data_IF_703944262730
#
_entry.id   IF_703944262730
#
_cell.length_a   1.000
_cell.length_b   1.000
_cell.length_c   1.000
_cell.angle_alpha   90.00
_cell.angle_beta   90.00
_cell.angle_gamma   90.00
#
_symmetry.space_group_name_H-M   'P 1'
#
loop_
_entity.id
_entity.type
_entity.pdbx_description
1 polymer ?
#
# COMPACT_ATOMS: atom_id res chain seq x y z
N UNK A 1 -4.88 10.75 -14.59
CA UNK A 1 -5.16 9.86 -15.44
C UNK A 1 -4.42 8.59 -14.90
N UNK A 2 -5.12 7.59 -14.29
CA UNK A 2 -5.09 6.40 -13.53
C UNK A 2 -5.03 5.21 -14.90
N UNK A 3 -4.34 5.33 -15.44
CA UNK A 3 -3.86 4.11 -16.58
C UNK A 3 -3.73 2.66 -15.89
N UNK A 4 -4.94 1.89 -15.98
CA UNK A 4 -4.40 0.32 -15.81
C UNK A 4 -4.34 -0.18 -17.32
N UNK A 5 -3.36 -0.77 -17.03
CA UNK A 5 -2.49 -1.41 -18.55
C UNK A 5 -2.21 -2.80 -17.48
N UNK A 6 -3.29 -3.88 -18.13
CA UNK A 6 -3.24 -5.22 -18.27
C UNK A 6 -1.85 -5.49 -18.68
N UNK A 7 -0.88 -5.81 -18.37
CA UNK A 7 0.50 -5.54 -18.93
C UNK A 7 1.54 -5.38 -17.48
N UNK A 8 1.12 -6.05 -16.28
CA UNK A 8 1.72 -5.16 -15.16
C UNK A 8 2.94 -5.86 -14.74
N UNK A 9 3.18 -7.08 -15.07
CA UNK A 9 4.36 -8.02 -14.70
C UNK A 9 5.25 -7.40 -14.38
N UNK A 10 6.02 -6.74 -15.66
CA UNK A 10 7.54 -6.33 -15.48
C UNK A 10 7.61 -4.89 -15.32
N UNK A 11 6.48 -3.71 -14.69
CA UNK A 11 6.31 -2.59 -13.66
C UNK A 11 6.61 -2.87 -12.44
N UNK A 12 5.89 -3.84 -11.73
CA UNK A 12 5.78 -4.57 -10.23
C UNK A 12 7.22 -4.78 -10.09
N UNK A 13 8.17 -5.47 -11.12
CA UNK A 13 9.50 -5.81 -10.83
C UNK A 13 10.30 -4.61 -10.85
N UNK A 14 10.10 -3.36 -11.13
CA UNK A 14 10.57 -2.18 -10.71
C UNK A 14 10.64 -1.31 -9.99
N UNK A 15 9.42 -1.71 -9.51
CA UNK A 15 9.04 -0.29 -8.09
C UNK A 15 10.00 -0.95 -6.63
N UNK A 16 10.18 -0.17 -6.23
CA UNK A 16 10.89 -0.41 -4.78
C UNK A 16 9.91 -0.06 -3.96
N UNK A 17 8.52 0.25 -4.11
CA UNK A 17 7.71 0.32 -3.11
C UNK A 17 6.25 -0.08 -3.59
N UNK A 18 6.38 -1.29 -4.00
CA UNK A 18 4.72 -2.02 -5.09
C UNK A 18 3.32 -1.67 -4.06
N UNK A 19 3.54 -2.20 -2.94
CA UNK A 19 2.10 -1.79 -2.09
C UNK A 19 2.00 -0.68 -1.90
N UNK A 20 2.19 0.85 -2.54
CA UNK A 20 1.78 2.09 -2.46
C UNK A 20 1.48 2.46 -3.91
N UNK A 21 1.58 1.52 -4.74
CA UNK A 21 0.81 1.99 -6.14
C UNK A 21 0.05 0.80 -6.27
N UNK A 22 -1.07 0.52 -5.67
CA UNK A 22 -2.46 -0.60 -5.81
C UNK A 22 -3.05 -0.01 -7.34
N UNK A 23 -3.76 -0.84 -7.76
CA UNK A 23 -4.49 0.57 -8.87
C UNK A 23 -6.00 0.00 -8.77
N UNK A 24 -6.19 -1.29 -8.08
CA UNK A 24 -7.11 -1.66 -7.57
C UNK A 24 -7.44 -2.18 -6.08
N UNK A 25 -8.15 -0.61 -5.67
CA UNK A 25 -7.77 -0.30 -4.30
C UNK A 25 -8.51 -0.71 -3.42
N UNK A 26 -9.27 -1.84 -2.55
CA UNK A 26 -10.38 -1.59 -1.63
C UNK A 26 -10.70 -0.58 -1.08
N UNK A 27 -9.51 -0.47 -0.36
CA UNK A 27 -9.95 0.57 0.33
C UNK A 27 -10.17 2.12 -0.16
N UNK A 28 -9.86 2.47 -1.53
CA UNK A 28 -10.17 3.94 -1.94
C UNK A 28 -11.91 3.46 -2.33
N UNK A 29 -12.21 2.21 -2.85
CA UNK A 29 -13.07 1.98 -3.09
C UNK A 29 -13.92 2.03 -2.10
N UNK A 30 -13.68 1.97 -0.69
CA UNK A 30 -14.34 1.56 0.47
C UNK A 30 -14.81 3.31 0.92
N UNK A 31 -14.04 4.73 0.20
CA UNK A 31 -14.05 5.72 0.55
C UNK A 31 -14.79 6.20 -0.55
N UNK A 32 -14.91 6.15 -1.83
CA UNK A 32 -15.78 6.25 -2.75
C UNK A 32 -17.22 5.86 -2.23
N UNK A 33 -17.48 5.21 -2.11
CA UNK A 33 -18.84 5.12 -0.92
C UNK A 33 -19.16 5.55 -0.06
N UNK A 34 -18.68 6.14 0.90
CA UNK A 34 -18.77 6.94 1.67
C UNK A 34 -19.02 8.59 0.77
N UNK A 35 -18.18 9.10 0.11
CA UNK A 35 -18.36 10.49 -1.04
C UNK A 35 -19.42 10.40 -1.76
N UNK A 36 -19.68 8.78 -2.01
CA UNK A 36 -21.08 9.20 -3.27
C UNK A 36 -22.64 8.98 -1.84
N UNK A 37 -22.45 9.62 -0.09
CA UNK A 37 -23.41 9.48 0.28
C UNK A 37 -23.73 7.42 0.95
N UNK A 38 -23.13 6.62 0.53
CA UNK A 38 -23.33 5.05 1.00
C UNK A 38 -24.25 4.91 -0.31
N UNK A 39 -24.26 5.15 -1.59
CA UNK A 39 -24.60 4.77 -2.66
C UNK A 39 -24.04 3.56 -3.37
N UNK A 40 -24.58 2.53 -2.88
CA UNK A 40 -23.49 0.95 -3.82
C UNK A 40 -24.08 0.99 -5.20
N UNK A 41 -25.17 1.52 -5.55
CA UNK A 41 -25.31 1.48 -6.94
C UNK A 41 -24.43 2.08 -7.81
N UNK A 42 -24.10 3.41 -7.45
CA UNK A 42 -23.12 4.48 -7.72
C UNK A 42 -21.49 3.92 -7.81
N UNK A 43 -21.17 3.08 -6.86
CA UNK A 43 -19.91 2.54 -6.35
C UNK A 43 -19.74 1.50 -7.57
N UNK A 44 -21.13 0.17 -7.75
CA UNK A 44 -20.36 -0.44 -8.73
C UNK A 44 -20.66 -0.01 -9.99
N UNK A 45 -20.96 1.22 -10.45
CA UNK A 45 -21.52 1.52 -11.83
C UNK A 45 -19.59 1.94 -11.69
N UNK A 46 -18.96 2.59 -10.86
CA UNK A 46 -17.51 3.03 -11.01
C UNK A 46 -16.59 1.80 -11.25
N UNK A 47 -16.97 1.10 -10.53
CA UNK A 47 -15.90 0.29 -10.54
C UNK A 47 -16.14 -1.59 -12.06
N UNK A 48 -17.91 -1.22 -11.93
CA UNK A 48 -17.60 -2.05 -13.76
C UNK A 48 -17.10 -1.21 -15.05
N UNK A 49 -17.38 -0.14 -14.67
CA UNK A 49 -16.47 1.11 -15.35
C UNK A 49 -14.61 1.09 -15.58
N UNK A 50 -14.69 0.37 -14.65
CA UNK A 50 -12.80 0.42 -14.07
C UNK A 50 -12.59 -1.03 -14.71
N UNK A 51 -13.07 -2.57 -14.48
CA UNK A 51 -13.12 -3.66 -15.03
C UNK A 51 -13.52 -3.88 -16.30
N UNK A 52 -14.37 -2.70 -17.16
CA UNK A 52 -14.53 -2.88 -18.57
C UNK A 52 -13.80 -1.85 -19.39
N UNK A 53 -13.62 -0.66 -19.23
CA UNK A 53 -12.95 0.40 -19.79
C UNK A 53 -11.67 0.78 -19.44
N UNK A 54 -11.55 -0.10 -18.22
CA UNK A 54 -9.62 0.10 -17.43
C UNK A 54 -9.51 1.36 -16.28
N UNK A 55 -10.80 2.46 -16.44
CA UNK A 55 -10.81 3.63 -16.08
C UNK A 55 -12.53 3.93 -15.10
N UNK A 56 -12.51 4.81 -14.15
CA UNK A 56 -13.42 5.56 -14.19
C UNK A 56 -13.32 7.15 -13.51
N UNK A 57 -14.34 8.17 -13.70
CA UNK A 57 -14.03 9.64 -13.68
C UNK A 57 -15.15 9.65 -12.47
N UNK A 58 -14.14 10.74 -11.39
CA UNK A 58 -15.53 11.42 -10.21
C UNK A 58 -15.57 12.57 -10.88
N UNK A 59 -16.63 13.26 -10.95
CA UNK A 59 -17.05 14.44 -11.22
C UNK A 59 -16.22 15.68 -10.36
N UNK A 60 -16.23 16.65 -11.15
CA UNK A 60 -15.54 18.16 -10.02
C UNK A 60 -16.34 18.02 -8.53
N UNK A 61 -17.43 18.11 -8.19
CA UNK A 61 -18.29 18.11 -7.15
C UNK A 61 -17.82 16.69 -5.89
N UNK A 62 -17.39 15.79 -6.72
CA UNK A 62 -16.51 14.47 -5.78
C UNK A 62 -15.61 14.62 -5.43
N UNK A 63 -15.06 15.20 -6.31
CA UNK A 63 -13.24 15.71 -6.05
C UNK A 63 -13.19 16.43 -5.40
N UNK A 64 -13.82 17.45 -5.20
CA UNK A 64 -13.85 18.59 -4.09
C UNK A 64 -13.98 17.90 -2.58
N UNK A 65 -14.66 16.73 -2.44
CA UNK A 65 -15.29 16.38 -1.75
C UNK A 65 -14.08 15.65 -0.33
N UNK A 66 -12.75 14.91 -1.68
CA UNK A 66 -12.19 14.08 -1.47
C UNK A 66 -10.85 14.81 -1.13
N UNK A 67 -11.12 15.67 -1.62
CA UNK A 67 -9.65 16.87 -1.50
C UNK A 67 -9.61 17.97 -0.27
N UNK A 68 -10.81 18.00 0.32
CA UNK A 68 -10.63 18.69 1.75
C UNK A 68 -10.32 17.49 2.66
N UNK A 69 -10.01 16.77 2.58
CA UNK A 69 -9.70 15.48 3.85
C UNK A 69 -8.44 14.94 3.56
N UNK A 70 -8.07 14.52 1.84
CA UNK A 70 -7.30 13.59 1.39
C UNK A 70 -6.40 15.01 0.43
N UNK A 71 -4.91 14.54 0.41
CA UNK A 71 -4.56 14.89 -0.18
C UNK A 71 -3.50 13.81 -0.76
N UNK A 72 -2.96 13.39 -2.33
CA UNK A 72 -2.26 12.65 -2.92
C UNK A 72 -1.22 12.89 -3.78
N UNK A 73 0.12 12.45 -3.40
CA UNK A 73 1.49 12.62 -4.16
C UNK A 73 1.75 11.10 -5.42
N UNK A 74 2.74 11.94 -6.35
CA UNK A 74 2.94 10.77 -6.61
C UNK A 74 4.44 10.87 -6.19
N UNK A 75 5.37 9.59 -6.29
CA UNK A 75 6.55 9.52 -6.11
C UNK A 75 7.18 8.14 -7.17
N UNK A 76 8.35 9.02 -7.24
CA UNK A 76 9.38 7.95 -8.37
C UNK A 76 10.17 7.76 -7.32
N UNK A 77 10.63 6.48 -7.66
CA UNK A 77 11.83 5.52 -7.01
C UNK A 77 13.15 6.21 -6.65
N UNK A 78 13.25 7.34 -7.98
CA UNK A 78 14.90 8.49 -7.32
C UNK A 78 14.70 9.01 -5.90
N UNK A 79 12.68 9.34 -6.08
CA UNK A 79 12.43 10.14 -5.08
C UNK A 79 12.73 9.91 -3.83
N UNK A 80 12.29 8.18 -3.51
CA UNK A 80 12.17 7.27 -2.48
C UNK A 80 13.41 7.57 -2.14
N UNK A 81 14.21 6.52 -2.70
CA UNK A 81 15.76 6.81 -2.87
C UNK A 81 16.66 7.49 -2.18
N UNK A 82 16.02 9.14 -2.66
CA UNK A 82 16.42 9.92 -1.86
C UNK A 82 16.39 10.29 -0.34
N UNK A 83 14.67 10.09 -0.11
CA UNK A 83 14.08 10.37 1.07
C UNK A 83 14.96 9.36 1.70
N UNK A 84 15.05 8.08 1.86
CA UNK A 84 15.51 6.54 2.78
C UNK A 84 16.96 7.47 2.96
N UNK A 85 17.98 7.90 1.88
CA UNK A 85 19.37 8.46 1.99
C UNK A 85 19.49 9.49 2.92
N UNK A 86 18.54 10.38 2.58
CA UNK A 86 18.57 11.65 4.08
C UNK A 86 18.02 11.70 5.19
N UNK A 87 17.37 10.35 5.31
CA UNK A 87 16.54 10.23 7.03
C UNK A 87 18.04 9.80 7.52
N UNK A 88 18.60 8.63 6.66
CA UNK A 88 19.36 7.54 7.43
C UNK A 88 20.10 8.90 7.53
N UNK A 89 21.00 9.45 6.61
CA UNK A 89 22.08 10.45 6.86
C UNK A 89 21.81 10.88 7.96
N UNK A 90 20.67 12.01 8.46
CA UNK A 90 20.05 12.86 9.21
C UNK A 90 20.41 11.99 10.77
N UNK A 91 20.03 11.29 10.90
CA UNK A 91 19.20 10.07 11.97
C UNK A 91 19.28 8.68 12.45
N UNK A 92 20.78 8.39 11.24
CA UNK A 92 21.02 7.26 11.43
C UNK A 92 19.78 5.85 11.50
N UNK A 93 18.61 6.26 11.22
CA UNK A 93 17.41 5.76 11.08
C UNK A 93 16.88 4.68 9.60
N UNK A 94 16.99 3.81 9.32
CA UNK A 94 16.38 2.90 8.61
C UNK A 94 14.91 3.09 8.48
N UNK A 95 14.74 3.84 6.91
CA UNK A 95 12.95 3.62 6.74
C UNK A 95 12.87 2.71 5.37
N UNK A 96 11.82 2.09 5.45
CA UNK A 96 11.76 1.76 4.36
C UNK A 96 10.91 1.73 3.25
N UNK A 97 10.88 1.44 1.71
CA UNK A 97 10.19 2.15 0.66
C UNK A 97 8.89 2.54 0.86
N UNK A 98 7.96 1.68 1.35
CA UNK A 98 6.86 1.85 1.62
C UNK A 98 6.22 3.62 2.52
N UNK A 99 6.57 3.43 3.48
CA UNK A 99 7.09 4.41 4.75
C UNK A 99 8.06 5.70 4.06
N UNK A 100 9.17 5.26 3.02
CA UNK A 100 9.37 6.56 2.90
C UNK A 100 8.69 7.35 1.39
N UNK A 101 7.84 6.66 1.09
CA UNK A 101 6.60 7.39 -0.02
C UNK A 101 5.56 8.47 0.84
N UNK A 102 5.47 7.99 1.96
CA UNK A 102 4.63 8.86 3.31
C UNK A 102 5.32 10.08 3.69
N UNK A 103 6.75 9.83 3.76
CA UNK A 103 7.77 10.94 4.10
C UNK A 103 7.61 12.28 2.86
N UNK A 104 7.60 11.65 1.73
CA UNK A 104 7.97 12.40 0.31
C UNK A 104 6.31 13.22 0.40
N UNK A 105 4.89 12.91 0.50
CA UNK A 105 3.69 13.17 0.73
C UNK A 105 4.10 13.89 2.88
N UNK A 106 4.08 13.86 3.38
CA UNK A 106 4.54 14.97 4.18
C UNK A 106 5.65 15.85 3.72
N UNK A 107 6.76 16.08 3.14
CA UNK A 107 7.59 16.92 2.99
C UNK A 107 6.67 17.62 2.00
N UNK A 108 5.74 17.25 1.65
CA UNK A 108 5.36 18.26 -0.07
C UNK A 108 3.66 18.81 1.05
N UNK A 109 3.11 18.31 1.65
CA UNK A 109 2.06 18.59 2.58
C UNK A 109 2.41 20.08 3.30
N UNK A 110 2.07 21.52 3.02
CA UNK A 110 1.66 22.38 3.76
C UNK A 110 0.82 22.33 4.88
N UNK A 111 1.26 22.45 6.16
CA UNK A 111 0.22 22.07 7.28
C UNK A 111 1.29 22.82 8.54
N UNK A 112 0.64 23.85 9.48
CA UNK A 112 1.43 23.98 10.55
C UNK A 112 0.82 23.28 11.90
N UNK A 113 0.25 22.06 11.72
CA UNK A 113 0.21 21.08 12.38
C UNK A 113 1.50 19.69 12.24
N UNK A 114 1.80 18.87 13.24
CA UNK A 114 2.24 17.76 13.37
C UNK A 114 2.12 16.83 12.40
N UNK A 115 2.67 16.10 11.71
CA UNK A 115 2.69 15.35 10.45
C UNK A 115 3.10 13.67 10.91
N UNK A 116 2.01 13.27 11.29
CA UNK A 116 2.63 11.66 11.71
C UNK A 116 2.31 10.52 10.22
N UNK A 117 3.85 10.50 9.76
CA UNK A 117 3.61 8.97 9.06
C UNK A 117 3.92 7.84 9.79
N UNK A 118 2.60 7.00 9.30
CA UNK A 118 2.67 5.73 9.06
C UNK A 118 4.08 4.98 8.96
N UNK A 119 4.52 3.79 9.88
CA UNK A 119 5.68 2.72 9.43
C UNK A 119 5.02 1.71 9.37
N UNK A 120 4.73 1.48 7.64
CA UNK A 120 4.11 0.48 6.79
C UNK A 120 4.76 -1.25 6.49
N UNK A 121 5.82 -0.90 6.86
CA UNK A 121 6.72 -2.17 7.01
C UNK A 121 7.81 -1.95 7.69
N UNK A 122 8.64 -3.47 7.84
CA UNK A 122 10.05 -3.43 8.55
C UNK A 122 11.18 -3.37 7.48
N UNK A 123 11.91 -2.20 7.23
CA UNK A 123 13.49 -1.98 6.65
C UNK A 123 13.62 -3.26 6.13
N UNK A 124 13.74 -4.57 7.33
CA UNK A 124 15.01 -5.64 6.39
C UNK A 124 14.02 -6.48 5.96
N UNK A 125 12.68 -6.53 5.45
CA UNK A 125 11.88 -7.03 4.20
C UNK A 125 12.45 -6.59 2.92
N UNK A 126 13.45 -5.06 3.03
CA UNK A 126 14.04 -4.72 1.40
C UNK A 126 15.88 -4.60 1.53
N UNK A 127 15.97 -5.72 2.09
CA UNK A 127 17.86 -6.08 2.35
C UNK A 127 18.36 -5.05 1.50
N UNK A 128 18.07 -5.46 -0.02
CA UNK A 128 19.03 -5.05 -1.33
C UNK A 128 18.89 -3.68 -1.51
N UNK A 129 17.35 -3.13 -1.45
CA UNK A 129 17.39 -1.60 -1.59
C UNK A 129 17.88 -0.90 -0.88
N UNK A 130 17.87 -1.34 0.93
CA UNK A 130 18.62 -0.54 1.74
C UNK A 130 19.80 -0.50 1.77
N UNK A 131 20.65 -1.61 1.65
CA UNK A 131 22.26 -1.92 1.24
C UNK A 131 22.41 -0.83 0.35
N UNK A 132 22.09 -0.86 -0.90
CA UNK A 132 21.94 -0.21 -2.05
C UNK A 132 22.16 1.52 -1.85
N UNK A 133 20.96 1.60 -0.95
CA UNK A 133 20.75 3.03 -0.96
C UNK A 133 21.99 3.60 0.27
N UNK A 134 22.02 2.79 1.46
CA UNK A 134 22.63 3.18 2.29
C UNK A 134 23.73 3.16 2.94
N UNK A 135 24.03 1.91 1.99
CA UNK A 135 25.61 1.06 1.99
C UNK A 135 25.83 0.81 2.64
N UNK A 136 24.30 0.15 3.98
CA UNK A 136 24.44 -0.33 5.19
C UNK A 136 24.00 -1.88 5.41
N UNK A 137 23.82 -2.80 5.98
CA UNK A 137 23.21 -4.06 5.77
C UNK A 137 22.47 -3.72 7.42
N UNK A 138 21.38 -4.17 7.34
CA UNK A 138 20.35 -4.28 8.42
C UNK A 138 20.27 -5.55 8.66
N UNK A 139 20.53 -5.70 9.81
CA UNK A 139 20.25 -6.68 11.42
C UNK A 139 19.70 -7.50 10.88
N UNK A 140 18.76 -8.77 11.15
CA UNK A 140 17.94 -9.77 11.01
C UNK A 140 17.22 -9.45 12.47
N UNK A 141 16.25 -8.77 12.78
CA UNK A 141 15.15 -8.66 14.05
C UNK A 141 15.07 -10.19 14.18
N UNK A 142 15.45 -9.94 15.98
CA UNK A 142 15.58 -11.36 16.81
C UNK A 142 14.06 -12.11 16.53
N UNK A 143 13.10 -11.32 16.72
CA UNK A 143 11.64 -12.22 16.54
C UNK A 143 12.10 -13.26 15.13
N UNK A 144 11.93 -12.64 13.86
CA UNK A 144 12.44 -13.03 12.75
C UNK A 144 13.27 -14.78 13.13
N UNK A 145 14.03 -14.47 13.81
CA UNK A 145 15.45 -15.49 13.87
C UNK A 145 14.92 -16.86 14.01
N UNK A 146 13.98 -16.29 15.18
CA UNK A 146 13.10 -17.58 15.85
C UNK A 146 11.74 -18.10 15.11
N UNK A 147 11.75 -17.75 13.70
CA UNK A 147 10.76 -18.28 13.00
C UNK A 147 11.35 -18.71 12.09
N UNK A 148 12.50 -18.29 11.56
CA UNK A 148 12.47 -18.63 10.39
C UNK A 148 13.06 -20.46 10.09
N UNK A 149 13.33 -21.34 10.84
CA UNK A 149 13.64 -22.70 11.49
C UNK A 149 12.05 -23.62 11.16
N UNK A 150 11.10 -22.71 11.36
CA UNK A 150 9.51 -23.57 11.53
C UNK A 150 9.02 -23.51 10.39
N UNK A 151 8.67 -24.83 9.99
CA UNK A 151 8.12 -25.47 9.14
C UNK A 151 6.26 -24.43 8.88
N UNK A 152 6.09 -23.96 8.06
CA UNK A 152 5.03 -23.27 7.40
C UNK A 152 3.93 -24.61 7.61
N UNK A 153 2.61 -23.23 8.33
CA UNK A 153 1.74 -24.14 8.35
C UNK A 153 0.18 -23.54 7.58
N UNK A 154 -0.19 -23.95 6.98
CA UNK A 154 -1.03 -23.68 6.19
C UNK A 154 -2.30 -24.46 5.22
N UNK A 155 -3.21 -24.13 5.30
CA UNK A 155 -4.45 -24.78 4.89
C UNK A 155 -4.54 -24.46 2.99
N UNK A 156 -4.78 -25.58 2.22
CA UNK A 156 -5.35 -25.32 1.01
C UNK A 156 -6.73 -25.62 1.17
N UNK A 157 -7.75 -24.48 0.57
CA UNK A 157 -9.07 -23.74 0.50
C UNK A 157 -9.24 -24.23 -1.01
N UNK A 158 -10.18 -24.54 -1.74
CA UNK A 158 -10.86 -24.18 -3.00
C UNK A 158 -11.52 -22.75 -2.41
N UNK A 159 -11.08 -21.94 -4.06
CA UNK A 159 -12.18 -20.75 -4.25
C UNK A 159 -13.22 -20.44 -4.23
N UNK A 160 -13.55 -20.88 -3.20
CA UNK A 160 -15.52 -20.82 -2.99
C UNK A 160 -15.60 -19.99 -1.52
N UNK A 161 -16.33 -19.01 -1.74
CA UNK A 161 -16.58 -18.16 -0.53
C UNK A 161 -17.55 -18.66 0.93
N UNK A 162 -18.29 -19.75 0.41
CA UNK A 162 -18.97 -20.51 1.09
C UNK A 162 -18.08 -21.97 1.94
N UNK A 163 -16.92 -22.43 1.23
CA UNK A 163 -16.09 -23.14 2.11
C UNK A 163 -15.25 -22.40 3.05
N UNK A 164 -14.66 -21.42 2.52
CA UNK A 164 -14.01 -20.65 3.34
C UNK A 164 -14.91 -20.28 4.73
N UNK A 165 -15.74 -19.51 4.35
CA UNK A 165 -17.40 -19.39 5.58
C UNK A 165 -17.05 -20.33 6.31
N UNK A 166 -17.15 -21.75 5.95
CA UNK A 166 -17.39 -23.12 6.44
C UNK A 166 -16.26 -23.06 7.74
N UNK A 167 -15.03 -23.07 6.91
CA UNK A 167 -14.40 -23.62 7.63
C UNK A 167 -13.00 -22.42 8.94
N UNK A 168 -13.41 -20.92 8.53
CA UNK A 168 -13.12 -20.03 9.28
C UNK A 168 -14.35 -20.30 10.36
N UNK A 169 -15.51 -20.73 10.44
CA UNK A 169 -16.47 -20.99 11.60
C UNK A 169 -15.72 -22.37 12.23
N UNK A 170 -15.62 -23.01 11.88
CA UNK A 170 -15.16 -24.27 12.31
C UNK A 170 -13.93 -24.04 12.91
N UNK A 171 -13.37 -23.41 12.84
CA UNK A 171 -11.87 -22.85 13.05
C UNK A 171 -11.80 -21.93 14.56
N UNK A 172 -13.26 -21.49 14.35
CA UNK A 172 -13.89 -20.32 15.37
C UNK A 172 -13.51 -20.97 16.46
N UNK A 173 -14.53 -22.50 16.58
CA UNK A 173 -15.27 -22.88 17.61
C UNK A 173 -14.47 -24.06 18.34
N UNK A 174 -13.55 -24.86 17.45
CA UNK A 174 -12.58 -25.16 18.12
C UNK A 174 -11.03 -25.04 19.01
N UNK A 175 -11.31 -23.40 19.15
CA UNK A 175 -10.49 -22.93 20.10
C UNK A 175 -11.55 -22.22 21.53
#
# INVERSE_FOLDING_TARGET
DCLLSRGLGDVYKRQISPSMDIQVSSNFERLLFYVLNSRDTEVKKLMNNLETKGYFKLSKSQKKIIQKDFAAFKVSNKETKNIIKKIYKKNNFFVDPHTATGFYAANKTKTNYPCVVLGTAHPYKFLETMATVTGKKIKKPSQLSKLTPRKEKYDILNNNANIIKKYILEKHYEN
#
